data_IF_126335911700
#
_entry.id   IF_126335911700
#
_cell.length_a   1.000
_cell.length_b   1.000
_cell.length_c   1.000
_cell.angle_alpha   90.00
_cell.angle_beta   90.00
_cell.angle_gamma   90.00
#
_symmetry.space_group_name_H-M   'P 1'
#
loop_
_entity.id
_entity.type
_entity.pdbx_description
1 polymer ?
#
# COMPACT_ATOMS: atom_id res chain seq x y z
N UNK A 1 -13.37 -7.73 -1.64
CA UNK A 1 -13.16 -8.42 -2.22
C UNK A 1 -11.51 -8.66 -1.88
N UNK A 2 -11.19 -10.33 -1.86
CA UNK A 2 -9.80 -10.77 -1.62
C UNK A 2 -9.51 -11.50 -2.57
N UNK A 3 -8.04 -10.57 -2.75
CA UNK A 3 -7.12 -11.05 -3.89
C UNK A 3 -6.06 -12.01 -3.47
N UNK A 4 -5.40 -12.13 -2.54
CA UNK A 4 -4.60 -12.76 -1.64
C UNK A 4 -5.03 -13.38 -0.38
N UNK A 5 -5.55 -15.00 -0.54
CA UNK A 5 -6.22 -15.40 0.81
C UNK A 5 -4.85 -15.59 2.17
N UNK A 6 -5.44 -15.37 2.92
CA UNK A 6 -4.75 -15.43 4.32
C UNK A 6 -4.28 -16.49 4.47
N UNK A 7 -4.61 -18.38 4.03
CA UNK A 7 -3.80 -19.15 4.19
C UNK A 7 -2.74 -19.23 3.35
N UNK A 8 -2.51 -18.78 1.93
CA UNK A 8 -1.43 -19.11 1.07
C UNK A 8 -0.43 -17.73 2.03
N UNK A 9 -0.47 -16.86 2.15
CA UNK A 9 0.36 -15.73 3.05
C UNK A 9 1.19 -16.16 4.45
N UNK A 10 0.40 -17.00 5.19
CA UNK A 10 0.92 -17.60 6.10
C UNK A 10 1.81 -19.19 5.56
N UNK A 11 1.33 -20.11 4.86
CA UNK A 11 1.85 -20.86 3.99
C UNK A 11 3.57 -20.61 3.88
N UNK A 12 3.37 -19.42 3.10
CA UNK A 12 4.41 -18.69 2.60
C UNK A 12 5.48 -18.49 3.03
N UNK A 13 5.51 -17.35 4.45
CA UNK A 13 5.40 -17.04 5.76
C UNK A 13 6.41 -17.92 6.33
N UNK A 14 6.07 -19.14 6.50
CA UNK A 14 6.57 -20.45 7.03
C UNK A 14 7.51 -21.13 6.38
N UNK A 15 7.42 -20.89 5.14
CA UNK A 15 8.56 -21.57 4.00
C UNK A 15 9.42 -21.21 4.02
N UNK A 16 8.83 -19.40 4.51
CA UNK A 16 10.86 -18.27 3.89
C UNK A 16 10.32 -17.35 4.69
N UNK A 17 11.35 -17.39 5.99
CA UNK A 17 11.48 -17.10 7.15
C UNK A 17 12.22 -15.88 6.94
N UNK A 18 12.22 -15.02 7.95
CA UNK A 18 13.39 -13.54 8.00
C UNK A 18 13.63 -12.88 6.76
N UNK A 19 12.89 -12.44 5.90
CA UNK A 19 13.10 -11.57 4.72
C UNK A 19 13.49 -10.78 4.97
N UNK A 20 13.56 -9.84 6.03
CA UNK A 20 14.56 -8.96 6.53
C UNK A 20 15.80 -8.63 7.12
N UNK A 21 16.58 -8.57 6.91
CA UNK A 21 17.37 -8.32 8.12
C UNK A 21 17.58 -7.29 9.09
N UNK A 22 18.26 -7.28 10.55
CA UNK A 22 17.99 -6.76 11.52
C UNK A 22 18.03 -5.14 11.54
N UNK A 23 18.87 -4.90 10.26
CA UNK A 23 18.19 -3.06 10.44
C UNK A 23 16.71 -3.07 9.34
N UNK A 24 16.47 -4.00 8.34
CA UNK A 24 15.28 -3.69 7.81
C UNK A 24 14.21 -3.84 8.63
N UNK A 25 14.65 -4.95 9.73
CA UNK A 25 13.56 -5.19 10.82
C UNK A 25 13.30 -3.98 11.71
N UNK A 26 14.07 -3.23 12.33
CA UNK A 26 14.03 -2.21 13.12
C UNK A 26 13.36 -1.28 12.19
N UNK A 27 14.16 -1.13 10.84
CA UNK A 27 13.43 0.36 10.12
C UNK A 27 11.82 0.50 9.66
N UNK A 28 11.74 -1.29 9.11
CA UNK A 28 10.15 -2.01 8.89
C UNK A 28 8.95 -1.14 10.47
N UNK A 29 9.86 -1.59 11.28
CA UNK A 29 8.85 -1.57 12.52
C UNK A 29 8.68 -0.01 13.23
N UNK A 30 9.73 0.35 13.22
CA UNK A 30 9.85 2.24 13.90
C UNK A 30 8.89 3.12 12.59
N UNK A 31 8.68 2.47 11.05
CA UNK A 31 8.32 3.78 9.87
C UNK A 31 7.49 3.18 9.32
N UNK A 32 6.82 1.54 9.16
CA UNK A 32 5.95 1.57 8.37
C UNK A 32 5.27 0.28 9.06
N UNK A 33 5.13 0.15 10.28
CA UNK A 33 4.78 -1.39 11.14
C UNK A 33 3.41 -0.33 11.36
N UNK A 34 2.31 -0.50 11.46
CA UNK A 34 1.08 0.01 11.74
C UNK A 34 0.26 -0.27 13.20
N UNK A 35 -0.02 0.31 13.93
CA UNK A 35 -0.71 -0.26 15.12
C UNK A 35 -2.03 -0.59 14.45
N UNK A 36 -2.25 -1.96 15.31
CA UNK A 36 -3.82 -3.08 14.84
C UNK A 36 -4.39 -3.01 16.21
N UNK A 37 -5.53 -1.83 16.48
CA UNK A 37 -6.36 -2.11 17.43
C UNK A 37 -6.61 -3.34 18.18
N UNK A 38 -7.63 -4.23 17.10
CA UNK A 38 -8.09 -5.50 17.32
C UNK A 38 -7.35 -7.03 17.89
N UNK A 39 -5.92 -6.81 17.62
CA UNK A 39 -4.62 -7.45 18.04
C UNK A 39 -3.90 -6.85 19.11
N UNK A 40 -4.11 -5.72 19.18
CA UNK A 40 -3.15 -4.82 20.68
C UNK A 40 -1.78 -5.28 20.46
N UNK A 41 -1.31 -5.12 19.00
CA UNK A 41 -0.06 -4.88 18.47
C UNK A 41 0.09 -4.55 17.41
N UNK A 42 1.02 -4.36 16.86
CA UNK A 42 1.87 -3.63 15.37
C UNK A 42 1.92 -4.46 14.16
N UNK A 43 1.64 -4.43 13.29
CA UNK A 43 1.66 -5.05 11.99
C UNK A 43 3.09 -5.87 11.75
N UNK A 44 2.84 -7.38 11.80
CA UNK A 44 4.09 -7.77 10.76
C UNK A 44 4.09 -7.82 9.61
N UNK A 45 5.62 -7.77 8.87
CA UNK A 45 6.13 -7.68 7.36
C UNK A 45 5.15 -7.99 6.62
N UNK A 46 4.65 -9.36 6.56
CA UNK A 46 3.50 -9.93 5.25
C UNK A 46 2.24 -9.86 5.77
N UNK A 47 1.57 -9.08 7.02
CA UNK A 47 0.44 -8.06 7.08
C UNK A 47 0.45 -7.08 6.12
N UNK A 48 1.64 -6.27 6.55
CA UNK A 48 1.70 -4.70 5.35
C UNK A 48 2.28 -5.38 3.92
N UNK A 49 2.42 -6.24 3.60
CA UNK A 49 2.32 -6.55 2.32
C UNK A 49 1.36 -7.05 1.49
N UNK A 50 0.63 -7.47 2.22
CA UNK A 50 -0.58 -8.35 2.11
C UNK A 50 -1.72 -7.11 1.56
N UNK A 51 -1.50 -6.10 3.22
CA UNK A 51 -2.49 -4.93 2.33
C UNK A 51 -2.19 -4.62 1.92
N UNK A 52 -0.92 -4.26 1.69
CA UNK A 52 -0.47 -2.86 0.35
C UNK A 52 -0.80 -3.49 -1.04
N UNK A 53 -0.91 -4.94 -1.34
CA UNK A 53 -0.95 -5.47 -2.58
C UNK A 53 -2.73 -5.73 -2.62
N UNK A 54 -3.53 -5.95 -1.76
CA UNK A 54 -4.93 -5.95 -1.51
C UNK A 54 -5.51 -4.61 -2.03
N UNK A 55 -4.70 -2.99 -1.98
CA UNK A 55 -5.58 -2.33 -1.81
C UNK A 55 -4.94 -1.93 -3.37
N UNK A 56 -3.83 -2.14 -4.06
CA UNK A 56 -3.47 -1.71 -5.43
C UNK A 56 -4.65 -2.94 -6.76
N UNK A 57 -4.69 -4.00 -6.09
CA UNK A 57 -5.25 -5.16 -6.68
C UNK A 57 -6.96 -4.24 -6.88
N UNK A 58 -7.13 -3.92 -5.68
CA UNK A 58 -8.73 -3.23 -5.42
C UNK A 58 -8.91 -1.85 -6.86
N UNK A 59 -7.41 -1.45 -6.66
CA UNK A 59 -8.24 -0.08 -7.41
C UNK A 59 -7.70 -0.51 -8.93
N UNK A 60 -7.41 -1.90 -9.79
CA UNK A 60 -7.39 -1.85 -10.86
C UNK A 60 -8.77 -3.25 -11.18
N UNK A 61 -9.63 -3.39 -10.17
CA UNK A 61 -10.64 -4.08 -9.93
C UNK A 61 -11.97 -3.21 -10.00
N UNK A 62 -11.88 -2.30 -9.37
CA UNK A 62 -12.81 -1.12 -9.62
C UNK A 62 -12.84 -0.13 -10.76
N UNK A 63 -11.74 -0.24 -11.08
CA UNK A 63 -11.26 0.71 -12.41
C UNK A 63 -12.12 -0.32 -13.98
N UNK A 64 -11.48 -1.12 -13.67
CA UNK A 64 -12.17 -2.18 -14.86
C UNK A 64 -13.66 -2.28 -14.88
N UNK A 65 -14.07 -2.59 -13.67
CA UNK A 65 -15.26 -2.52 -13.82
C UNK A 65 -16.15 -1.24 -14.31
N UNK A 66 -15.54 0.12 -13.71
CA UNK A 66 -16.16 1.44 -13.82
C UNK A 66 -16.32 1.21 -15.45
N UNK A 67 -15.30 1.01 -16.18
CA UNK A 67 -14.87 0.79 -17.96
C UNK A 67 -15.74 0.11 -18.66
N UNK A 68 -16.13 -0.77 -17.49
CA UNK A 68 -16.87 -2.02 -18.46
C UNK A 68 -16.25 -3.29 -19.02
N UNK A 69 -15.21 -3.30 -18.64
CA UNK A 69 -14.07 -4.62 -19.18
C UNK A 69 -13.90 -5.64 -18.39
N UNK A 70 -13.91 -6.95 -19.30
CA UNK A 70 -13.78 -7.91 -18.53
C UNK A 70 -12.51 -8.18 -17.10
N UNK A 71 -13.16 -8.59 -15.92
CA UNK A 71 -12.33 -9.05 -15.12
C UNK A 71 -12.13 -10.10 -14.64
N UNK A 72 -10.68 -10.27 -15.15
CA UNK A 72 -10.12 -11.79 -15.29
C UNK A 72 -9.61 -12.12 -13.66
N UNK A 73 -10.64 -12.54 -12.92
CA UNK A 73 -10.00 -12.60 -11.15
C UNK A 73 -9.08 -13.78 -10.90
N UNK A 74 -8.64 -15.27 -11.81
CA UNK A 74 -7.60 -15.92 -11.83
C UNK A 74 -6.47 -15.17 -12.19
N UNK A 75 -6.37 -14.56 -13.03
CA UNK A 75 -5.10 -13.70 -13.73
C UNK A 75 -4.36 -12.96 -12.35
N UNK A 76 -6.00 -12.03 -12.15
CA UNK A 76 -5.54 -11.03 -11.07
C UNK A 76 -4.69 -11.47 -9.56
N UNK A 77 -5.64 -12.75 -8.99
CA UNK A 77 -5.35 -13.52 -8.35
C UNK A 77 -3.75 -14.36 -8.27
N UNK A 78 -3.48 -14.66 -9.58
CA UNK A 78 -2.15 -14.76 -9.62
C UNK A 78 -0.73 -13.65 -9.94
N UNK A 79 -1.27 -12.58 -10.35
CA UNK A 79 -0.04 -11.34 -10.01
C UNK A 79 -0.15 -11.14 -8.49
N UNK A 80 -1.37 -10.51 -7.91
CA UNK A 80 -1.11 -10.33 -6.52
C UNK A 80 -0.39 -11.63 -5.66
N UNK A 81 -0.19 -12.86 -6.19
CA UNK A 81 0.59 -13.93 -5.87
C UNK A 81 2.06 -13.18 -5.93
N UNK A 82 2.41 -13.51 -7.11
CA UNK A 82 3.34 -12.58 -7.81
C UNK A 82 4.17 -11.73 -7.33
N UNK A 83 3.42 -10.37 -7.07
CA UNK A 83 3.73 -9.35 -6.24
C UNK A 83 4.31 -9.77 -4.71
N UNK A 84 2.97 -9.93 -4.06
CA UNK A 84 3.83 -10.81 -2.62
C UNK A 84 4.92 -11.35 -2.61
N UNK A 85 5.12 -12.42 -3.07
CA UNK A 85 6.58 -13.34 -3.64
C UNK A 85 7.77 -11.97 -3.56
N UNK A 86 7.71 -11.38 -4.42
CA UNK A 86 8.69 -10.06 -4.90
C UNK A 86 8.82 -9.14 -3.48
N UNK A 87 7.61 -8.85 -2.99
CA UNK A 87 7.27 -7.17 -2.07
C UNK A 87 7.92 -7.85 -0.28
N UNK A 88 7.51 -9.48 -0.50
CA UNK A 88 7.96 -10.05 0.77
C UNK A 88 9.32 -10.11 0.60
N UNK A 89 10.44 -10.87 -0.53
CA UNK A 89 11.43 -11.25 -0.59
C UNK A 89 12.20 -10.20 -0.98
N UNK A 90 12.31 -8.54 -0.78
CA UNK A 90 12.41 -7.49 -0.38
C UNK A 90 13.01 -7.21 -2.29
N UNK A 91 12.45 -7.74 -3.01
CA UNK A 91 13.16 -7.61 -4.76
C UNK A 91 12.48 -6.13 -5.09
N UNK A 92 11.00 -5.97 -4.86
CA UNK A 92 10.23 -4.53 -5.26
C UNK A 92 9.69 -3.76 -4.02
N UNK A 93 9.52 -3.06 -3.91
CA UNK A 93 8.81 -2.45 -2.98
C UNK A 93 8.00 -1.28 -3.65
N UNK A 94 6.43 -1.00 -3.17
CA UNK A 94 5.61 0.04 -3.60
C UNK A 94 6.35 1.14 -2.27
N UNK A 95 6.12 2.55 -3.11
CA UNK A 95 6.50 4.05 -2.11
C UNK A 95 5.89 3.60 -0.91
N UNK A 96 6.58 4.42 0.16
CA UNK A 96 6.32 3.95 1.89
C UNK A 96 5.35 4.37 2.20
N UNK A 97 4.84 5.55 0.83
CA UNK A 97 3.06 5.86 1.76
C UNK A 97 2.40 4.96 1.24
N UNK A 98 2.08 4.59 -0.30
CA UNK A 98 1.68 3.08 -0.11
C UNK A 98 1.53 1.78 0.98
N UNK A 99 2.31 2.02 1.31
CA UNK A 99 3.10 0.82 2.43
C UNK A 99 2.40 1.48 3.91
N UNK A 100 2.60 2.71 3.84
CA UNK A 100 1.81 2.98 5.44
C UNK A 100 0.54 3.48 5.33
N UNK A 101 -0.43 3.68 4.13
CA UNK A 101 -1.63 3.96 3.67
C UNK A 101 -2.40 3.35 3.11
N UNK A 102 -1.64 2.23 1.89
CA UNK A 102 -2.76 1.26 1.38
C UNK A 102 -3.73 0.58 2.30
N UNK A 103 -4.93 0.37 2.00
CA UNK A 103 -5.89 -0.52 2.50
C UNK A 103 -5.68 0.15 4.41
N UNK A 104 -5.62 0.83 4.56
CA UNK A 104 -5.41 1.25 5.79
C UNK A 104 -6.78 1.46 6.97
N UNK A 105 -7.35 2.44 6.03
CA UNK A 105 -8.38 3.12 7.02
C UNK A 105 -9.22 3.21 5.12
N UNK A 106 -10.66 2.76 5.67
CA UNK A 106 -11.58 2.76 4.05
C UNK A 106 -12.00 4.26 3.78
N UNK A 107 -11.47 5.14 4.85
CA UNK A 107 -12.13 6.68 4.41
C UNK A 107 -11.25 7.28 3.96
N UNK A 108 -9.69 7.02 4.21
CA UNK A 108 -8.40 7.94 4.11
C UNK A 108 -8.76 7.26 2.82
N UNK A 109 -8.77 6.07 1.87
CA UNK A 109 -8.56 5.42 0.70
C UNK A 109 -9.56 6.11 -0.30
N UNK A 110 -11.12 6.30 -0.12
CA UNK A 110 -11.61 6.55 -0.50
C UNK A 110 -11.50 8.45 -0.95
N UNK A 111 -11.74 9.04 -0.10
CA UNK A 111 -11.64 10.33 0.36
C UNK A 111 -10.36 10.99 0.11
N UNK A 112 -9.07 10.63 0.40
CA UNK A 112 -7.88 10.96 0.19
C UNK A 112 -6.64 10.33 -0.65
N UNK A 113 -7.23 9.74 -1.35
CA UNK A 113 -6.18 9.13 -2.91
C UNK A 113 -4.98 9.96 -2.70
N UNK A 114 -5.06 11.43 -2.85
CA UNK A 114 -3.70 12.02 -2.70
C UNK A 114 -3.01 11.74 -1.79
N UNK A 115 -2.75 11.08 -0.30
CA UNK A 115 -2.03 10.83 0.58
C UNK A 115 -1.23 9.49 -0.40
N UNK A 116 -1.47 9.01 -1.21
CA UNK A 116 -0.14 7.60 -1.89
C UNK A 116 0.73 8.13 -2.76
N UNK A 117 0.47 9.61 -2.80
CA UNK A 117 1.50 10.16 -3.68
C UNK A 117 2.59 11.34 -3.24
N UNK A 118 3.44 11.06 -3.13
CA UNK A 118 4.69 11.50 -2.21
C UNK A 118 4.67 12.29 -2.73
N UNK A 119 5.05 13.02 -4.29
CA UNK A 119 5.71 14.23 -4.12
C UNK A 119 4.79 15.08 -5.41
N UNK A 120 4.63 16.36 -5.56
CA UNK A 120 4.18 17.34 -6.71
C UNK A 120 4.82 18.63 -7.00
N UNK A 121 3.92 18.78 -8.30
CA UNK A 121 4.98 20.11 -8.81
C UNK A 121 3.91 21.05 -9.21
N UNK A 122 3.82 22.16 -9.06
CA UNK A 122 2.96 23.30 -9.21
C UNK A 122 3.58 24.38 -9.72
N UNK A 123 3.29 25.02 -10.61
CA UNK A 123 3.36 26.56 -10.92
C UNK A 123 2.57 27.86 -10.08
N UNK A 124 3.79 29.11 -9.78
CA UNK A 124 2.77 30.03 -8.91
C UNK A 124 2.73 31.03 -9.65
N UNK A 125 0.99 31.11 -10.24
CA UNK A 125 0.76 32.44 -11.30
C UNK A 125 -0.29 32.97 -10.58
N UNK A 126 -0.81 32.58 -9.14
CA UNK A 126 -1.77 33.50 -8.77
C UNK A 126 -1.61 33.22 -7.45
N UNK A 127 -2.21 33.58 -6.51
CA UNK A 127 -2.34 33.72 -4.86
C UNK A 127 -2.99 32.42 -4.63
N UNK A 128 -3.81 32.04 -5.17
CA UNK A 128 -4.30 30.98 -4.83
C UNK A 128 -4.08 29.51 -4.96
N UNK A 129 -2.87 29.45 -5.68
CA UNK A 129 -1.56 28.32 -6.21
C UNK A 129 -1.00 28.64 -4.64
N UNK A 130 -0.63 29.49 -3.70
CA UNK A 130 -0.05 29.21 -2.56
C UNK A 130 -1.07 28.12 -1.54
N UNK A 131 -2.39 28.86 -1.58
CA UNK A 131 -3.22 28.04 -0.91
C UNK A 131 -3.21 26.56 -1.20
N UNK A 132 -2.95 25.99 -2.47
CA UNK A 132 -2.69 24.68 -3.20
C UNK A 132 -1.32 23.88 -2.65
N UNK A 133 -0.31 25.02 -2.88
CA UNK A 133 1.13 24.53 -2.15
C UNK A 133 1.09 24.44 -1.26
N UNK A 134 0.04 24.80 0.07
CA UNK A 134 0.01 24.74 1.68
C UNK A 134 -0.86 23.41 2.01
N UNK A 135 -2.06 23.38 1.40
CA UNK A 135 -2.62 22.37 1.41
C UNK A 135 -1.82 20.71 0.57
N UNK A 136 -1.04 20.44 -0.58
CA UNK A 136 -0.48 19.73 -0.98
C UNK A 136 0.70 19.23 0.55
N UNK A 137 1.46 20.11 0.94
CA UNK A 137 1.98 19.80 2.01
C UNK A 137 1.36 19.47 3.49
N UNK A 138 0.45 19.97 3.18
CA UNK A 138 -0.30 19.63 4.79
C UNK A 138 -0.41 17.84 5.01
N UNK A 139 -0.90 17.40 3.15
CA UNK A 139 -1.15 16.38 3.15
C UNK A 139 0.31 15.47 2.84
N UNK A 140 1.34 15.90 3.22
CA UNK A 140 2.84 15.41 3.61
C UNK A 140 3.55 14.96 2.62
N UNK A 141 2.87 16.27 1.18
CA UNK A 141 3.73 15.92 -0.18
C UNK A 141 5.39 16.51 -0.26
N UNK A 142 5.93 16.19 -0.97
CA UNK A 142 7.22 17.36 -1.08
C UNK A 142 7.04 17.79 -2.83
N UNK A 143 6.83 19.32 -2.67
CA UNK A 143 6.73 20.29 -3.79
C UNK A 143 8.20 20.73 -4.25
#
# INVERSE_FOLDING_TARGET
MEFLPASYVENYVATNDHPLNELGEFVYSRTYSRWLEDKGRREYWHESVKRAIEYNMALEYKHLKKIGYSVHLKTMRKEARELFENIYQTKQFPSGRTLWLGNANEKVNKDFALGNFNCSFLSIERWEDLAELFYLLMVGKVI
#
